data_IF_557386576118
#
_entry.id   IF_557386576118
#
_cell.length_a   1.000
_cell.length_b   1.000
_cell.length_c   1.000
_cell.angle_alpha   90.00
_cell.angle_beta   90.00
_cell.angle_gamma   90.00
#
_symmetry.space_group_name_H-M   'P 1'
#
loop_
_entity.id
_entity.type
_entity.pdbx_description
1 polymer ?
#
# COMPACT_ATOMS: atom_id res chain seq x y z
N UNK A 1 13.34 27.01 2.17
CA UNK A 1 13.04 25.74 1.99
C UNK A 1 12.59 25.68 3.59
N UNK A 2 11.68 25.21 3.98
CA UNK A 2 11.25 25.12 5.01
C UNK A 2 11.62 23.67 5.88
N UNK A 3 12.05 23.27 7.17
CA UNK A 3 12.57 22.06 8.15
C UNK A 3 11.13 21.08 7.40
N UNK A 4 9.88 21.04 7.29
CA UNK A 4 9.13 19.80 7.30
C UNK A 4 8.49 20.08 5.54
N UNK A 5 9.45 20.70 4.39
CA UNK A 5 8.92 20.53 3.53
C UNK A 5 9.86 19.31 2.20
N UNK A 6 9.17 18.54 1.74
CA UNK A 6 9.28 17.80 1.20
C UNK A 6 10.48 18.10 -0.30
N UNK A 7 12.03 17.90 -0.14
CA UNK A 7 12.77 18.19 -1.19
C UNK A 7 12.28 17.95 -2.78
N UNK A 8 11.60 17.40 -3.26
CA UNK A 8 11.10 17.13 -4.49
C UNK A 8 9.72 17.99 -4.98
N UNK A 9 8.58 17.66 -4.15
CA UNK A 9 7.82 18.57 -4.26
C UNK A 9 7.35 20.44 -4.23
N UNK A 10 8.68 20.66 -2.54
CA UNK A 10 8.57 21.58 -2.19
C UNK A 10 7.50 22.22 -1.81
N UNK A 11 6.42 20.93 -0.87
CA UNK A 11 5.56 21.58 0.06
C UNK A 11 5.41 20.70 1.34
N UNK A 12 5.08 20.92 2.49
CA UNK A 12 4.80 20.41 3.82
C UNK A 12 4.20 18.97 3.75
N UNK A 13 5.18 18.03 3.88
CA UNK A 13 4.86 16.37 3.49
C UNK A 13 3.73 15.87 5.21
N UNK A 14 2.82 15.68 3.93
CA UNK A 14 1.78 14.92 4.76
C UNK A 14 1.81 13.34 5.16
N UNK A 15 2.63 12.71 4.21
CA UNK A 15 2.56 11.13 4.52
C UNK A 15 4.09 11.20 4.53
N UNK A 16 4.95 11.82 5.51
CA UNK A 16 6.38 11.42 4.98
C UNK A 16 6.75 10.21 5.26
N UNK A 17 8.03 9.48 4.41
CA UNK A 17 8.33 8.21 4.51
C UNK A 17 10.02 8.73 4.74
N UNK A 18 10.58 7.73 5.58
CA UNK A 18 12.37 7.73 5.42
C UNK A 18 12.39 6.52 5.60
N UNK A 19 13.67 7.05 4.47
CA UNK A 19 14.47 5.98 3.63
C UNK A 19 15.97 5.18 4.72
N UNK A 20 16.30 3.87 4.20
CA UNK A 20 17.62 4.02 5.12
C UNK A 20 18.43 4.70 5.03
N UNK A 21 19.28 5.96 4.50
CA UNK A 21 20.07 6.47 4.08
C UNK A 21 19.07 7.95 5.19
N UNK A 22 18.11 7.93 5.86
CA UNK A 22 17.19 8.52 6.80
C UNK A 22 16.68 10.06 6.29
N UNK A 23 16.95 10.33 5.04
CA UNK A 23 16.47 11.60 3.91
C UNK A 23 14.89 10.90 3.98
N UNK A 24 13.68 12.08 4.30
CA UNK A 24 12.68 12.40 4.44
C UNK A 24 11.40 12.58 2.78
N UNK A 25 10.75 12.45 2.17
CA UNK A 25 10.11 12.73 1.60
C UNK A 25 8.60 12.53 1.64
N UNK A 26 7.90 12.81 0.91
CA UNK A 26 6.19 12.56 0.77
C UNK A 26 6.14 10.73 0.01
N UNK A 27 4.91 10.15 0.39
CA UNK A 27 4.98 8.64 0.43
C UNK A 27 4.92 8.82 -1.39
N UNK A 28 3.70 9.67 -2.04
CA UNK A 28 3.89 9.54 -3.26
C UNK A 28 4.80 9.97 -4.44
N UNK A 29 5.66 11.15 -3.81
CA UNK A 29 7.15 11.61 -4.38
C UNK A 29 7.83 10.25 -4.79
N UNK A 30 8.19 9.93 -3.90
CA UNK A 30 8.90 8.40 -3.42
C UNK A 30 8.42 7.07 -4.26
N UNK A 31 7.19 7.28 -4.40
CA UNK A 31 6.18 6.14 -5.37
C UNK A 31 6.40 6.44 -6.59
N UNK A 32 6.56 7.85 -7.11
CA UNK A 32 6.71 8.00 -8.65
C UNK A 32 8.21 8.51 -8.58
N UNK A 33 9.01 8.46 -7.72
CA UNK A 33 10.69 8.47 -8.04
C UNK A 33 10.93 7.20 -8.36
N UNK A 34 10.51 6.22 -7.54
CA UNK A 34 10.52 4.78 -8.00
C UNK A 34 10.56 3.93 -8.89
N UNK A 35 9.15 4.76 -9.99
CA UNK A 35 8.91 4.04 -11.01
C UNK A 35 10.48 3.98 -12.12
N UNK A 36 11.23 5.10 -11.77
CA UNK A 36 12.45 5.64 -12.93
C UNK A 36 13.45 5.17 -12.35
N UNK A 37 13.85 5.05 -11.11
CA UNK A 37 14.98 5.31 -10.10
C UNK A 37 15.30 4.66 -8.90
N UNK A 38 16.00 4.28 -8.70
CA UNK A 38 16.65 3.03 -7.64
C UNK A 38 17.57 3.50 -6.75
N UNK A 39 17.24 5.14 -6.46
CA UNK A 39 18.73 5.60 -5.79
C UNK A 39 17.65 6.62 -4.79
N UNK A 40 18.22 7.65 -3.74
CA UNK A 40 17.66 8.51 -2.95
C UNK A 40 17.94 9.94 -3.84
N UNK A 41 16.75 10.66 -4.10
CA UNK A 41 17.27 11.79 -4.51
C UNK A 41 17.91 12.99 -3.70
N UNK A 42 18.50 12.73 -2.50
CA UNK A 42 19.23 13.88 -2.26
C UNK A 42 20.48 13.57 -1.45
N UNK A 43 20.69 11.76 -1.40
CA UNK A 43 22.72 11.29 -1.44
C UNK A 43 22.98 10.04 -2.66
N UNK A 44 21.37 10.22 -3.32
CA UNK A 44 22.18 8.89 -4.12
C UNK A 44 22.83 7.59 -3.91
N UNK A 45 22.18 7.65 -2.71
CA UNK A 45 23.09 6.59 -2.06
C UNK A 45 21.47 5.36 -2.66
N UNK A 46 22.00 3.86 -2.84
CA UNK A 46 20.83 3.10 -3.57
C UNK A 46 19.82 2.80 -2.26
N UNK A 47 18.77 2.60 -2.91
CA UNK A 47 17.50 2.02 -2.57
C UNK A 47 16.98 0.42 -3.07
N UNK A 48 16.89 -0.33 -1.87
CA UNK A 48 16.59 -1.87 -2.44
C UNK A 48 15.70 -2.07 -2.75
N UNK A 49 15.34 -2.73 -4.03
CA UNK A 49 14.17 -3.24 -4.18
C UNK A 49 13.14 -3.16 -3.76
N UNK A 50 13.33 -4.49 -2.45
CA UNK A 50 12.06 -4.94 -1.52
C UNK A 50 12.07 -3.97 -0.47
N UNK A 51 12.61 -2.79 -0.22
CA UNK A 51 12.21 -2.08 0.74
C UNK A 51 11.03 -1.31 0.49
N UNK A 52 10.09 -1.55 1.46
CA UNK A 52 8.50 -0.38 1.49
C UNK A 52 8.69 0.55 1.89
N UNK A 53 7.96 1.31 1.47
CA UNK A 53 7.75 3.01 1.76
C UNK A 53 6.22 2.75 2.96
N UNK A 54 7.06 2.82 3.81
CA UNK A 54 5.74 3.28 5.33
C UNK A 54 6.04 4.68 6.08
N UNK A 55 4.62 4.62 5.83
CA UNK A 55 4.73 6.72 6.71
C UNK A 55 5.33 6.46 7.63
N UNK A 56 6.10 7.79 8.06
CA UNK A 56 6.66 7.73 9.21
C UNK A 56 5.36 8.22 10.42
N UNK A 57 4.88 7.87 11.09
CA UNK A 57 3.55 8.14 11.99
C UNK A 57 4.16 9.38 12.87
N UNK A 58 4.99 9.05 13.80
CA UNK A 58 5.86 10.44 14.87
C UNK A 58 5.72 11.57 14.15
N UNK A 59 6.78 11.58 13.25
CA UNK A 59 7.15 12.45 12.34
C UNK A 59 5.97 13.14 11.32
N UNK A 60 5.24 12.64 10.76
CA UNK A 60 3.89 13.06 11.03
C UNK A 60 2.82 13.78 11.57
N UNK A 61 2.61 13.04 12.96
CA UNK A 61 2.60 14.05 14.15
C UNK A 61 3.44 15.43 14.48
N UNK A 62 4.47 15.33 14.23
CA UNK A 62 5.54 16.19 15.05
C UNK A 62 5.30 17.28 13.33
N UNK A 63 5.27 17.25 11.80
CA UNK A 63 5.06 18.15 11.29
C UNK A 63 4.09 18.99 11.02
N UNK A 64 2.64 17.92 11.52
CA UNK A 64 1.17 18.83 11.92
C UNK A 64 1.43 19.74 12.89
N UNK A 65 2.16 18.84 14.17
CA UNK A 65 2.36 20.28 14.98
C UNK A 65 2.72 21.53 14.89
N UNK A 66 4.29 21.56 14.17
CA UNK A 66 4.61 22.52 14.02
C UNK A 66 3.49 23.71 12.89
N UNK A 67 2.76 22.99 11.80
CA UNK A 67 1.81 23.76 11.29
C UNK A 67 0.46 23.51 10.67
N UNK A 68 -0.12 23.36 12.06
CA UNK A 68 -0.95 22.67 11.74
C UNK A 68 -2.48 22.87 10.88
N UNK A 69 -2.29 24.20 10.92
CA UNK A 69 -3.37 24.72 9.74
C UNK A 69 -2.80 24.49 8.35
N UNK A 70 -1.72 24.92 8.07
CA UNK A 70 -1.28 24.65 6.85
C UNK A 70 -1.46 22.84 6.50
N UNK A 71 -0.69 22.09 7.21
CA UNK A 71 -1.03 20.53 7.17
C UNK A 71 -2.51 20.50 6.94
N UNK A 72 -3.50 20.73 7.68
CA UNK A 72 -4.88 20.17 7.63
C UNK A 72 -5.20 20.75 6.56
N UNK A 73 -5.16 21.86 5.78
CA UNK A 73 -6.04 22.16 4.95
C UNK A 73 -4.68 21.42 3.65
N UNK A 74 -3.80 21.27 3.26
CA UNK A 74 -3.07 20.41 2.58
C UNK A 74 -3.75 19.00 2.49
N UNK A 75 -3.77 18.21 3.93
CA UNK A 75 -3.79 16.64 4.09
C UNK A 75 -5.59 16.81 3.35
N UNK A 76 -6.62 17.89 3.61
CA UNK A 76 -8.15 18.09 2.87
C UNK A 76 -7.75 17.82 1.50
N UNK A 77 -7.09 18.61 0.79
CA UNK A 77 -6.79 18.84 -0.50
C UNK A 77 -6.17 17.77 -0.97
N UNK A 78 -5.32 16.95 -1.12
CA UNK A 78 -4.91 15.88 -1.22
C UNK A 78 -6.36 14.49 -0.93
N UNK A 79 -6.71 14.43 0.07
CA UNK A 79 -8.35 13.33 0.34
C UNK A 79 -9.01 13.61 -0.80
N UNK A 80 -9.35 15.03 -1.37
CA UNK A 80 -10.13 15.59 -2.23
C UNK A 80 -10.12 15.38 -3.77
N UNK A 81 -8.80 14.76 -3.96
CA UNK A 81 -7.87 14.70 -5.06
C UNK A 81 -7.49 12.94 -5.12
N UNK A 82 -7.81 12.19 -4.22
CA UNK A 82 -8.01 10.79 -3.84
C UNK A 82 -5.80 10.50 -3.72
N UNK A 83 -4.80 11.69 -3.72
CA UNK A 83 -3.63 11.76 -3.69
C UNK A 83 -2.82 11.24 -2.72
N UNK A 84 -3.78 10.88 -1.06
CA UNK A 84 -3.22 10.40 -0.49
C UNK A 84 -3.37 8.78 -0.45
N UNK A 85 -2.16 8.19 0.41
CA UNK A 85 -2.34 6.73 0.14
C UNK A 85 -3.45 6.30 1.49
N UNK A 86 -4.29 5.75 1.27
CA UNK A 86 -5.24 5.58 2.39
C UNK A 86 -4.55 4.26 2.76
N UNK A 87 -4.98 4.30 3.95
CA UNK A 87 -4.19 3.16 4.98
C UNK A 87 -4.27 2.08 4.78
N UNK A 88 -3.83 1.30 3.49
CA UNK A 88 -3.68 -0.10 3.15
C UNK A 88 -3.27 -1.27 3.91
N UNK A 89 -3.26 -1.53 5.26
CA UNK A 89 -4.04 -2.71 5.83
C UNK A 89 -4.87 -3.35 4.79
N UNK A 90 -4.40 -3.31 3.42
CA UNK A 90 -5.46 -4.23 3.14
C UNK A 90 -5.70 -5.71 3.44
N UNK A 91 -6.65 -6.16 3.58
CA UNK A 91 -6.76 -7.81 3.45
C UNK A 91 -6.06 -8.12 1.61
N UNK A 92 -5.04 -8.90 1.39
CA UNK A 92 -5.11 -10.04 0.39
C UNK A 92 -5.79 -11.03 0.43
N UNK A 93 -6.31 -11.10 -0.62
CA UNK A 93 -7.08 -12.37 -1.07
C UNK A 93 -7.14 -12.99 -1.60
N UNK A 94 -6.81 -14.35 -1.76
CA UNK A 94 -6.60 -15.11 -3.01
C UNK A 94 -8.04 -16.31 -2.66
N UNK A 95 -8.70 -15.93 -4.04
CA UNK A 95 -10.04 -16.86 -4.41
C UNK A 95 -9.92 -17.29 -5.38
N UNK A 96 -11.04 -18.87 -5.85
CA UNK A 96 -10.91 -19.34 -6.56
C UNK A 96 -12.00 -20.42 -6.93
N UNK A 97 -12.26 -21.17 -7.43
CA UNK A 97 -12.54 -22.61 -7.42
C UNK A 97 -12.16 -23.69 -7.63
N UNK A 98 -11.31 -24.68 -6.89
CA UNK A 98 -11.23 -26.46 -6.88
C UNK A 98 -12.32 -27.44 -7.51
N UNK A 99 -11.94 -27.58 -8.69
CA UNK A 99 -12.49 -28.66 -9.18
C UNK A 99 -11.92 -30.13 -8.73
N UNK A 100 -12.82 -30.99 -8.84
CA UNK A 100 -12.44 -32.45 -8.57
C UNK A 100 -14.01 -33.19 -9.75
N UNK A 101 -13.38 -34.78 -9.89
CA UNK A 101 -14.15 -35.32 -10.26
C UNK A 101 -15.31 -35.90 -9.37
N UNK A 102 -16.47 -36.64 -9.14
CA UNK A 102 -17.09 -37.30 -8.44
C UNK A 102 -17.09 -38.70 -8.59
N UNK A 103 -16.66 -39.80 -7.37
CA UNK A 103 -16.32 -41.07 -7.82
C UNK A 103 -17.59 -41.73 -7.78
N UNK A 104 -18.29 -41.53 -7.36
CA UNK A 104 -20.32 -41.65 -7.94
C UNK A 104 -21.12 -40.95 -7.36
N UNK A 105 -20.97 -40.06 -8.84
CA UNK A 105 -21.84 -39.20 -9.18
C UNK A 105 -23.56 -39.56 -9.34
N UNK A 106 -24.78 -38.80 -8.49
CA UNK A 106 -25.63 -39.42 -8.40
C UNK A 106 -26.50 -38.28 -9.19
N UNK A 107 -27.42 -39.10 -9.85
CA UNK A 107 -28.46 -38.42 -10.67
C UNK A 107 -29.30 -37.75 -10.28
N UNK A 108 -29.52 -36.62 -10.61
CA UNK A 108 -30.79 -35.55 -9.93
C UNK A 108 -31.94 -35.87 -10.81
N UNK A 109 -32.92 -35.05 -9.60
CA UNK A 109 -34.67 -35.55 -9.69
C UNK A 109 -34.89 -35.27 -11.51
N UNK A 110 -34.21 -34.82 -11.66
CA UNK A 110 -34.57 -34.18 -13.48
C UNK A 110 -33.97 -34.89 -14.62
N UNK A 111 -32.83 -36.08 -13.88
CA UNK A 111 -31.98 -36.83 -14.56
C UNK A 111 -30.78 -36.39 -14.91
N UNK A 112 -30.34 -35.11 -14.62
CA UNK A 112 -29.09 -35.14 -15.25
C UNK A 112 -28.07 -35.43 -13.77
N UNK A 113 -27.25 -35.98 -14.22
CA UNK A 113 -25.61 -36.27 -13.92
C UNK A 113 -25.21 -35.51 -13.86
N UNK A 114 -24.32 -35.46 -11.82
CA UNK A 114 -23.44 -34.57 -11.84
C UNK A 114 -21.86 -34.86 -11.32
N UNK A 115 -21.29 -34.99 -12.12
CA UNK A 115 -19.90 -34.98 -12.23
C UNK A 115 -18.73 -34.60 -11.45
N UNK A 116 -19.20 -33.42 -11.38
CA UNK A 116 -18.56 -32.41 -11.45
C UNK A 116 -18.44 -31.63 -9.60
N UNK A 117 -17.68 -31.73 -8.59
CA UNK A 117 -17.79 -30.86 -7.67
C UNK A 117 -16.58 -29.53 -7.73
N UNK A 118 -17.08 -28.92 -7.62
CA UNK A 118 -16.91 -27.35 -7.75
C UNK A 118 -16.72 -27.26 -6.19
N UNK A 119 -15.72 -26.02 -5.86
CA UNK A 119 -15.25 -25.77 -4.33
C UNK A 119 -14.89 -24.45 -4.25
N UNK A 120 -15.50 -22.81 -4.08
CA UNK A 120 -15.30 -22.15 -4.14
C UNK A 120 -14.12 -21.82 -2.93
N UNK A 121 -13.24 -21.19 -2.81
CA UNK A 121 -12.01 -20.84 -1.93
C UNK A 121 -11.84 -19.20 -1.92
N UNK A 122 -11.43 -19.07 -0.78
CA UNK A 122 -11.17 -17.76 -0.46
C UNK A 122 -10.01 -18.05 0.42
N UNK A 123 -8.89 -17.41 0.68
CA UNK A 123 -7.64 -17.77 1.42
C UNK A 123 -7.00 -16.16 1.34
N UNK A 124 -6.57 -16.04 2.86
CA UNK A 124 -6.03 -14.69 3.33
C UNK A 124 -4.68 -15.22 2.46
N UNK A 125 -4.27 -14.31 1.60
CA UNK A 125 -2.69 -14.37 1.00
C UNK A 125 -1.46 -13.74 2.13
N UNK A 126 -1.32 -14.40 2.93
CA UNK A 126 0.19 -13.96 4.06
C UNK A 126 0.95 -13.58 3.59
N UNK A 127 1.31 -14.41 1.88
CA UNK A 127 3.00 -14.22 1.28
C UNK A 127 2.41 -12.67 0.79
N UNK A 128 1.61 -12.46 0.05
CA UNK A 128 1.45 -11.04 -0.11
C UNK A 128 0.96 -10.08 0.21
N UNK A 129 0.73 -10.77 1.74
CA UNK A 129 0.29 -9.26 2.87
C UNK A 129 0.97 -8.41 2.95
N UNK A 130 0.73 -6.97 3.41
CA UNK A 130 1.13 -5.78 3.60
C UNK A 130 1.51 -6.34 4.76
N UNK A 131 2.85 -6.39 5.23
CA UNK A 131 3.31 -6.87 6.41
C UNK A 131 3.47 -4.96 7.26
N UNK A 132 1.87 -5.39 8.43
CA UNK A 132 1.43 -4.48 9.34
C UNK A 132 2.57 -5.18 10.68
N UNK A 133 3.53 -4.17 10.90
CA UNK A 133 4.31 -4.09 12.30
C UNK A 133 3.54 -3.44 13.01
N UNK A 134 2.98 -3.44 14.34
CA UNK A 134 2.44 -2.45 15.43
C UNK A 134 4.03 -1.81 16.16
#
# INVERSE_FOLDING_TARGET
MQENDCPICYTIMIEPVRLNCKHVFCIQCMIQHRKMHSNCPLCRGPIPAGMKLVVDANLKRQIRHSNRNLFDKKEAELKKTGALQADKSGLVLTFGNRHTLVKKPKVSRSGWLNEHRWTAFVKLDKENMPHIHQ
#
